data_IF_379049475515
#
_entry.id   IF_379049475515
#
_cell.length_a   1.000
_cell.length_b   1.000
_cell.length_c   1.000
_cell.angle_alpha   90.00
_cell.angle_beta   90.00
_cell.angle_gamma   90.00
#
_symmetry.space_group_name_H-M   'P 1'
#
loop_
_entity.id
_entity.type
_entity.pdbx_description
1 polymer ?
#
# COMPACT_ATOMS: atom_id res chain seq x y z
N UNK A 1 28.36 -9.96 3.73
CA UNK A 1 26.94 -9.18 2.93
C UNK A 1 27.15 -7.41 2.00
N UNK A 2 27.88 -8.13 0.83
CA UNK A 2 28.31 -6.81 -0.26
C UNK A 2 27.22 -6.34 -0.62
N UNK A 3 26.63 -5.54 -0.61
CA UNK A 3 25.57 -4.73 -1.71
C UNK A 3 27.07 -4.49 -2.44
N UNK A 4 26.80 -5.23 -3.83
CA UNK A 4 27.32 -4.77 -5.06
C UNK A 4 26.55 -3.89 -5.28
N UNK A 5 27.81 -2.65 -6.42
CA UNK A 5 27.20 -1.47 -6.65
C UNK A 5 26.08 -2.31 -7.92
N UNK A 6 25.57 -2.79 -8.36
CA UNK A 6 24.96 -3.67 -9.07
C UNK A 6 24.20 -2.45 -10.48
N UNK A 7 24.93 -1.79 -10.99
CA UNK A 7 24.48 -1.08 -11.93
C UNK A 7 24.02 -2.21 -13.16
N UNK A 8 23.20 -2.76 -12.29
CA UNK A 8 22.55 -3.87 -13.06
C UNK A 8 21.41 -3.47 -13.52
N UNK A 9 21.00 -3.61 -15.24
CA UNK A 9 19.49 -3.12 -15.72
C UNK A 9 18.63 -3.76 -14.62
N UNK A 10 17.39 -2.93 -14.33
CA UNK A 10 15.90 -3.03 -13.91
C UNK A 10 15.51 -4.73 -14.42
N UNK A 11 14.68 -5.04 -13.58
CA UNK A 11 14.11 -6.10 -14.07
C UNK A 11 13.25 -6.00 -15.04
N UNK A 12 12.87 -6.83 -16.04
CA UNK A 12 12.17 -6.70 -17.27
C UNK A 12 10.68 -6.07 -16.77
N UNK A 13 9.59 -7.06 -16.00
CA UNK A 13 8.69 -6.04 -15.55
C UNK A 13 8.63 -4.79 -14.84
N UNK A 14 9.85 -3.95 -14.49
CA UNK A 14 9.97 -2.56 -13.88
C UNK A 14 10.66 -1.86 -15.51
N UNK A 15 10.84 -2.39 -16.15
CA UNK A 15 11.48 -1.35 -17.44
C UNK A 15 10.06 -1.93 -18.21
N UNK A 16 9.34 -2.84 -18.53
CA UNK A 16 7.96 -2.47 -19.08
C UNK A 16 6.81 -1.53 -18.34
N UNK A 17 7.01 -0.69 -17.02
CA UNK A 17 6.82 0.56 -16.68
C UNK A 17 7.12 1.07 -16.77
N UNK A 18 8.20 1.77 -17.48
CA UNK A 18 9.51 2.56 -17.97
C UNK A 18 10.13 2.94 -16.71
N UNK A 19 10.30 2.57 -16.43
CA UNK A 19 11.47 2.54 -15.22
C UNK A 19 12.74 1.86 -15.45
N UNK A 20 13.97 2.57 -16.04
CA UNK A 20 15.09 2.17 -16.95
C UNK A 20 16.14 2.21 -16.11
N UNK A 21 16.09 3.70 -15.11
CA UNK A 21 17.35 3.98 -14.18
C UNK A 21 16.43 4.03 -12.70
N UNK A 22 17.16 4.97 -11.77
CA UNK A 22 17.11 5.77 -10.64
C UNK A 22 16.19 7.24 -10.48
N UNK A 23 16.25 7.33 -11.65
CA UNK A 23 15.77 8.90 -11.76
C UNK A 23 14.37 8.63 -12.22
N UNK A 24 14.38 7.97 -13.19
CA UNK A 24 12.79 7.57 -13.96
C UNK A 24 11.94 6.55 -13.26
N UNK A 25 12.68 5.50 -12.11
CA UNK A 25 12.17 5.46 -11.24
C UNK A 25 11.06 6.18 -10.00
N UNK A 26 12.44 7.37 -9.95
CA UNK A 26 11.80 7.77 -8.66
C UNK A 26 10.64 9.06 -9.20
N UNK A 27 10.97 9.57 -10.53
CA UNK A 27 9.82 10.36 -11.05
C UNK A 27 8.53 9.59 -11.12
N UNK A 28 8.72 8.53 -11.65
CA UNK A 28 7.41 7.49 -11.50
C UNK A 28 7.21 7.34 -10.22
N UNK A 29 7.38 6.69 -9.33
CA UNK A 29 7.27 6.79 -7.82
C UNK A 29 6.16 8.38 -7.39
N UNK A 30 7.13 9.03 -7.29
CA UNK A 30 6.07 10.36 -7.39
C UNK A 30 4.75 10.95 -7.99
N UNK A 31 5.06 10.41 -9.37
CA UNK A 31 3.45 10.35 -9.91
C UNK A 31 2.42 9.38 -9.81
N UNK A 32 3.00 8.17 -9.67
CA UNK A 32 2.06 7.09 -8.80
C UNK A 32 1.36 7.65 -7.25
N UNK A 33 1.80 8.86 -6.73
CA UNK A 33 1.07 9.02 -5.56
C UNK A 33 -0.29 9.58 -5.53
N UNK A 34 -0.32 10.34 -6.90
CA UNK A 34 -1.98 10.83 -7.54
C UNK A 34 -2.84 9.70 -7.67
N UNK A 35 -2.42 8.25 -7.77
CA UNK A 35 -3.63 7.13 -7.88
C UNK A 35 -4.18 7.10 -6.77
N UNK A 36 -3.10 6.86 -5.76
CA UNK A 36 -3.82 6.70 -4.40
C UNK A 36 -5.16 7.26 -3.83
N UNK A 37 -4.74 8.90 -3.84
CA UNK A 37 -5.96 10.22 -3.83
C UNK A 37 -6.85 9.94 -4.78
N UNK A 38 -6.74 10.08 -6.04
CA UNK A 38 -8.05 9.40 -6.42
C UNK A 38 -8.54 8.32 -6.71
N UNK A 39 -8.16 7.33 -6.51
CA UNK A 39 -8.99 6.01 -5.55
C UNK A 39 -9.65 6.59 -4.34
N UNK A 40 -9.21 7.35 -3.26
CA UNK A 40 -9.72 7.78 -2.29
C UNK A 40 -10.43 8.39 -2.65
N UNK A 41 -10.62 9.42 -3.37
CA UNK A 41 -11.67 10.36 -3.94
C UNK A 41 -12.94 9.47 -4.33
N UNK A 42 -12.60 8.88 -5.04
CA UNK A 42 -13.44 7.90 -5.61
C UNK A 42 -14.56 6.87 -4.51
N UNK A 43 -13.83 6.37 -3.90
CA UNK A 43 -14.45 5.66 -2.53
C UNK A 43 -15.12 6.79 -1.76
N UNK A 44 -14.80 7.58 -1.79
CA UNK A 44 -15.44 9.12 -0.73
C UNK A 44 -16.58 9.72 -1.42
N UNK A 45 -16.41 9.83 -2.68
CA UNK A 45 -17.47 10.65 -3.48
C UNK A 45 -18.51 10.14 -4.08
N UNK A 46 -18.53 8.87 -3.50
CA UNK A 46 -20.02 7.70 -3.86
C UNK A 46 -20.77 8.06 -2.82
N UNK A 47 -20.63 8.93 -2.05
CA UNK A 47 -21.61 9.13 -0.84
C UNK A 47 -22.61 10.46 -0.78
N UNK A 48 -23.58 10.39 -0.81
CA UNK A 48 -24.40 11.79 -0.78
C UNK A 48 -24.91 12.23 0.90
N UNK A 49 -25.39 11.34 1.77
CA UNK A 49 -25.85 11.68 3.05
C UNK A 49 -24.90 10.98 4.97
N UNK A 50 -24.10 10.22 4.46
CA UNK A 50 -23.20 9.61 5.85
C UNK A 50 -22.05 9.08 5.78
N UNK A 51 -20.86 10.15 6.55
CA UNK A 51 -19.35 8.95 6.77
C UNK A 51 -20.02 7.64 7.34
N UNK A 52 -20.12 6.70 6.84
CA UNK A 52 -19.86 5.12 7.96
C UNK A 52 -18.24 5.21 8.20
N UNK A 53 -18.14 4.27 9.49
CA UNK A 53 -16.60 4.09 9.41
C UNK A 53 -15.52 3.22 8.42
N UNK A 54 -16.81 3.09 6.90
CA UNK A 54 -15.48 2.75 5.97
C UNK A 54 -14.66 3.33 5.94
N UNK A 55 -15.58 4.14 5.54
CA UNK A 55 -14.99 5.64 5.38
C UNK A 55 -13.89 6.09 6.12
N UNK A 56 -14.29 6.56 7.69
CA UNK A 56 -13.15 6.48 8.59
C UNK A 56 -11.44 6.10 7.95
N UNK A 57 -11.81 4.09 8.30
CA UNK A 57 -10.74 3.75 7.97
C UNK A 57 -10.10 4.06 6.42
N UNK A 58 -11.06 4.35 5.78
CA UNK A 58 -10.27 4.60 4.57
C UNK A 58 -9.38 5.69 3.98
N UNK A 59 -9.93 6.79 5.14
CA UNK A 59 -9.45 8.48 5.19
C UNK A 59 -8.15 8.15 5.71
N UNK A 60 -8.18 6.95 6.75
CA UNK A 60 -6.56 6.84 7.93
C UNK A 60 -5.83 6.32 7.27
N UNK A 61 -5.99 4.88 6.34
CA UNK A 61 -5.19 4.17 5.49
C UNK A 61 -4.49 5.02 4.70
N UNK A 62 -5.43 5.69 3.63
CA UNK A 62 -5.12 6.60 2.63
C UNK A 62 -4.16 7.71 3.25
N UNK A 63 -4.59 8.25 4.00
CA UNK A 63 -3.81 9.50 4.35
C UNK A 63 -2.18 8.79 5.50
N UNK A 64 -1.95 7.71 5.84
CA UNK A 64 -0.97 7.42 6.32
C UNK A 64 -0.19 6.59 4.72
N UNK A 65 -0.91 5.68 3.74
CA UNK A 65 -0.17 5.44 2.49
C UNK A 65 0.44 6.48 1.63
N UNK A 66 -0.13 8.21 2.02
CA UNK A 66 0.47 8.84 1.25
C UNK A 66 2.13 9.57 1.84
N UNK A 67 1.66 9.46 3.16
CA UNK A 67 3.31 9.96 4.50
C UNK A 67 3.94 9.00 4.26
N UNK A 68 3.61 7.45 4.21
CA UNK A 68 4.57 6.66 3.74
C UNK A 68 5.06 6.36 2.27
N UNK A 69 4.57 6.52 1.31
CA UNK A 69 5.02 6.90 0.02
C UNK A 69 5.86 7.87 -0.30
N UNK A 70 5.89 9.40 0.63
CA UNK A 70 6.11 10.61 0.19
C UNK A 70 7.52 10.21 1.06
N UNK A 71 7.38 9.62 2.13
CA UNK A 71 9.06 9.53 2.81
C UNK A 71 9.73 8.46 2.36
N UNK A 72 9.25 7.34 1.96
CA UNK A 72 10.17 6.20 0.85
C UNK A 72 10.68 7.10 -0.19
N UNK A 73 10.01 7.86 -0.83
CA UNK A 73 10.42 8.40 -2.02
C UNK A 73 11.54 9.43 -1.54
N UNK A 74 11.13 10.53 -0.27
CA UNK A 74 12.29 11.36 0.05
C UNK A 74 13.43 10.22 0.59
N UNK A 75 13.45 9.13 1.22
CA UNK A 75 14.51 8.57 1.74
C UNK A 75 15.69 8.02 0.59
N UNK A 76 14.53 7.56 -0.44
CA UNK A 76 14.89 6.78 -1.76
C UNK A 76 15.75 7.97 -2.17
N UNK A 77 15.27 9.46 -2.73
CA UNK A 77 16.08 10.86 -3.26
C UNK A 77 17.10 11.09 -2.32
N UNK A 78 17.10 11.07 -1.26
CA UNK A 78 18.26 10.36 -0.13
C UNK A 78 19.75 10.17 -0.16
N UNK A 79 19.46 8.77 -1.34
CA UNK A 79 20.20 7.64 -0.98
C UNK A 79 19.71 6.87 0.89
N UNK A 80 19.40 6.86 1.11
CA UNK A 80 18.94 6.21 2.83
C UNK A 80 18.08 4.79 2.29
N UNK A 81 18.56 3.91 1.95
CA UNK A 81 17.96 2.50 1.39
C UNK A 81 17.12 2.17 2.57
N UNK A 82 17.77 2.74 4.07
CA UNK A 82 17.16 1.45 5.58
C UNK A 82 15.94 2.37 5.55
N UNK A 83 15.64 3.19 5.61
CA UNK A 83 14.42 4.11 6.13
C UNK A 83 13.70 3.87 4.85
N UNK A 84 14.03 4.30 3.40
CA UNK A 84 13.41 3.63 2.34
C UNK A 84 12.72 1.97 2.69
N UNK A 85 13.32 1.35 2.94
CA UNK A 85 12.96 -0.08 2.85
C UNK A 85 12.02 -0.12 4.36
N UNK A 86 12.03 0.18 5.16
CA UNK A 86 11.32 0.40 6.79
C UNK A 86 9.89 0.93 6.54
N UNK A 87 9.90 2.24 5.35
CA UNK A 87 8.64 3.08 4.87
C UNK A 87 8.25 2.12 4.19
N UNK A 88 8.70 1.31 2.96
CA UNK A 88 7.74 0.73 2.06
C UNK A 88 7.26 -0.94 2.86
N UNK A 89 7.76 -1.46 3.85
CA UNK A 89 7.70 -2.58 4.77
C UNK A 89 6.46 -1.63 5.26
N UNK A 90 6.68 -0.90 6.04
CA UNK A 90 4.97 -0.41 7.15
C UNK A 90 4.41 0.20 5.45
N UNK A 91 4.19 0.02 4.20
CA UNK A 91 3.10 0.40 3.39
C UNK A 91 2.58 -0.16 3.24
N UNK A 92 3.46 -1.60 2.95
CA UNK A 92 2.58 -2.94 2.79
C UNK A 92 1.90 -3.76 3.42
N UNK A 93 2.26 -3.26 4.72
CA UNK A 93 1.20 -3.44 5.95
C UNK A 93 -0.15 -2.71 6.45
N UNK A 94 0.13 -1.82 5.60
CA UNK A 94 -1.05 -0.69 5.38
C UNK A 94 -1.83 -1.01 4.39
N UNK A 95 -1.60 -1.61 3.22
CA UNK A 95 -2.11 -2.24 2.39
C UNK A 95 -2.87 -3.73 2.46
N UNK A 96 -2.16 -4.56 3.53
CA UNK A 96 -2.50 -5.59 3.98
C UNK A 96 -3.95 -5.14 5.08
N UNK A 97 -3.53 -4.40 5.76
CA UNK A 97 -4.90 -3.80 6.76
C UNK A 97 -6.13 -3.36 5.41
N UNK A 98 -5.94 -2.67 4.19
CA UNK A 98 -6.96 -2.64 3.60
C UNK A 98 -7.46 -4.15 2.88
N UNK A 99 -6.58 -5.23 2.63
CA UNK A 99 -7.14 -6.12 2.03
C UNK A 99 -7.94 -7.21 3.06
N UNK A 100 -7.79 -7.12 4.16
CA UNK A 100 -8.08 -7.77 5.23
C UNK A 100 -9.64 -7.28 5.51
N UNK A 101 -9.63 -5.55 5.71
CA UNK A 101 -10.89 -4.72 6.28
C UNK A 101 -12.05 -4.91 4.92
N UNK A 102 -11.36 -5.31 4.01
CA UNK A 102 -12.31 -5.85 2.56
C UNK A 102 -12.80 -7.31 2.74
N UNK A 103 -12.43 -8.11 2.89
CA UNK A 103 -13.09 -9.56 3.73
C UNK A 103 -13.64 -9.92 4.83
N UNK A 104 -13.06 -8.70 5.57
CA UNK A 104 -13.69 -8.89 7.02
C UNK A 104 -14.30 -7.45 7.60
N UNK A 105 -15.43 -7.06 6.73
CA UNK A 105 -16.33 -5.54 7.32
C UNK A 105 -16.74 -5.85 8.84
N UNK A 106 -17.17 -6.65 9.23
CA UNK A 106 -17.34 -6.98 10.44
C UNK A 106 -16.03 -7.00 11.48
N UNK A 107 -15.05 -6.50 11.38
CA UNK A 107 -13.55 -6.61 12.16
C UNK A 107 -13.40 -5.11 12.03
N UNK A 108 -14.32 -4.06 11.15
CA UNK A 108 -13.43 -2.92 11.05
C UNK A 108 -13.32 -2.06 12.16
N UNK A 109 -14.18 -2.35 13.61
CA UNK A 109 -14.20 -1.76 14.80
C UNK A 109 -12.75 -2.23 15.41
N UNK A 110 -12.77 -3.32 15.17
CA UNK A 110 -10.94 -3.89 15.83
C UNK A 110 -9.86 -3.47 14.99
N UNK A 111 -10.04 -2.82 13.76
CA UNK A 111 -9.19 -2.67 12.94
C UNK A 111 -8.69 -1.04 13.25
N UNK A 112 -10.20 -0.21 13.28
CA UNK A 112 -9.77 1.19 14.00
C UNK A 112 -9.67 1.03 15.34
N UNK A 113 -9.33 0.12 16.20
CA UNK A 113 -9.45 0.08 18.09
C UNK A 113 -10.26 1.04 18.63
N UNK A 114 -11.49 0.76 18.13
CA UNK A 114 -12.91 1.53 18.50
C UNK A 114 -13.66 0.33 19.53
N UNK A 115 -14.08 0.84 20.68
CA UNK A 115 -14.78 0.14 21.49
C UNK A 115 -13.68 -0.48 22.82
N UNK A 116 -14.01 -1.76 23.34
CA UNK A 116 -12.96 -2.73 24.51
C UNK A 116 -12.57 -4.23 23.71
N UNK A 117 -12.94 -3.96 22.37
CA UNK A 117 -12.71 -5.54 21.82
C UNK A 117 -11.32 -5.50 21.83
N UNK A 118 -10.30 -6.53 21.86
CA UNK A 118 -8.98 -6.33 21.54
C UNK A 118 -8.66 -6.25 20.08
N UNK A 119 -7.61 -5.34 19.53
CA UNK A 119 -7.56 -5.09 18.42
C UNK A 119 -6.88 -6.05 17.59
N UNK A 120 -6.85 -6.64 16.06
CA UNK A 120 -6.30 -6.98 15.42
C UNK A 120 -4.74 -7.18 15.84
N UNK A 121 -3.89 -8.51 15.64
CA UNK A 121 -3.06 -8.02 15.47
C UNK A 121 -2.36 -8.21 14.23
N UNK A 122 -1.04 -7.16 13.69
CA UNK A 122 -1.05 -6.96 13.03
C UNK A 122 -0.29 -8.32 11.87
N UNK A 123 0.12 -9.42 12.46
CA UNK A 123 0.70 -10.43 12.41
C UNK A 123 -0.76 -11.55 11.52
N UNK A 124 -1.54 -11.14 12.28
CA UNK A 124 -2.64 -11.61 11.56
C UNK A 124 -3.24 -11.55 9.89
N UNK A 125 -3.01 -9.95 10.05
CA UNK A 125 -3.47 -8.71 8.86
C UNK A 125 -2.03 -9.17 7.69
N UNK A 126 -0.54 -9.35 8.19
CA UNK A 126 -0.05 -9.41 6.89
C UNK A 126 0.26 -11.30 6.87
N UNK A 127 -0.41 -11.87 7.05
CA UNK A 127 -0.29 -13.91 7.27
C UNK A 127 -1.47 -13.64 6.51
N UNK A 128 -2.75 -12.91 6.59
CA UNK A 128 -3.91 -12.93 5.76
C UNK A 128 -3.50 -12.60 4.25
N UNK A 129 -2.89 -11.53 4.16
CA UNK A 129 -2.05 -10.77 2.66
C UNK A 129 -1.39 -11.46 2.00
N UNK A 130 -0.43 -12.34 2.76
CA UNK A 130 0.31 -13.37 2.25
C UNK A 130 -0.38 -14.86 2.04
N UNK A 131 -0.81 -15.03 2.35
CA UNK A 131 -2.24 -16.26 1.98
C UNK A 131 -3.18 -15.53 1.12
N UNK A 132 -3.43 -14.65 0.80
CA UNK A 132 -4.43 -13.85 -0.84
C UNK A 132 -3.58 -13.85 -1.58
N UNK A 133 -2.23 -14.20 -1.81
CA UNK A 133 -1.80 -14.03 -3.32
C UNK A 133 -2.14 -14.85 -4.38
N UNK A 134 -2.27 -16.43 -3.49
CA UNK A 134 -2.53 -17.36 -4.69
C UNK A 134 -4.39 -17.29 -4.62
N UNK A 135 -4.87 -16.25 -4.18
CA UNK A 135 -6.15 -15.84 -4.05
C UNK A 135 -6.23 -15.03 -5.30
N UNK A 136 -5.24 -13.82 -5.37
CA UNK A 136 -5.44 -12.87 -6.58
C UNK A 136 -4.83 -13.34 -7.54
N UNK A 137 -3.51 -14.17 -7.75
CA UNK A 137 -3.80 -14.89 -9.04
C UNK A 137 -4.96 -15.66 -9.70
N UNK A 138 -5.86 -16.19 -8.81
CA UNK A 138 -6.94 -17.05 -9.42
C UNK A 138 -8.32 -15.56 -10.41
N UNK A 139 -8.15 -14.56 -9.91
CA UNK A 139 -8.50 -13.48 -10.13
C UNK A 139 -8.68 -12.95 -11.26
N UNK A 140 -7.53 -13.03 -11.67
CA UNK A 140 -6.09 -12.44 -12.53
C UNK A 140 -6.43 -12.98 -14.29
N UNK A 141 -6.86 -14.15 -13.80
CA UNK A 141 -7.39 -15.29 -14.57
C UNK A 141 -8.93 -15.43 -15.75
N UNK A 142 -9.60 -14.26 -15.04
CA UNK A 142 -11.23 -14.70 -15.38
C UNK A 142 -11.64 -13.16 -16.32
N UNK A 143 -11.23 -13.47 -17.86
CA UNK A 143 -11.38 -12.30 -18.77
C UNK A 143 -12.86 -11.33 -18.27
N UNK A 144 -13.03 -10.06 -18.24
CA UNK A 144 -14.46 -9.01 -18.44
C UNK A 144 -15.01 -9.06 -19.30
#
# INVERSE_FOLDING_TARGET
MTCDGSTGEPPEPVQARGIVDRATGIEKARASCQWLFDDAKEVLGRTNDMICDGHLLVMGLASRAAGLHDGAVHALGADNPLVAYTLLRSYVENAAAVLYAKDHPAQLHRILGFGRSRPVKVGTITNYAEQGTDRLECLAEQPI
#
